data_IF_340236254459
#
_entry.id   IF_340236254459
#
_cell.length_a   1.000
_cell.length_b   1.000
_cell.length_c   1.000
_cell.angle_alpha   90.00
_cell.angle_beta   90.00
_cell.angle_gamma   90.00
#
_symmetry.space_group_name_H-M   'P 1'
#
loop_
_entity.id
_entity.type
_entity.pdbx_description
1 polymer ?
#
# COMPACT_ATOMS: atom_id res chain seq x y z
N UNK A 1 3.18 -20.12 10.85
CA UNK A 1 2.90 -21.14 10.65
C UNK A 1 2.39 -20.89 8.82
N UNK A 2 1.71 -19.81 8.73
CA UNK A 2 1.25 -19.48 7.27
C UNK A 2 2.35 -18.65 6.44
N UNK A 3 3.84 -18.37 7.03
CA UNK A 3 4.28 -17.45 6.14
C UNK A 3 5.11 -18.39 4.75
N UNK A 4 5.40 -19.79 5.13
CA UNK A 4 5.91 -20.36 4.12
C UNK A 4 4.87 -20.51 2.30
N UNK A 5 3.76 -20.31 3.13
CA UNK A 5 2.73 -20.10 2.19
C UNK A 5 2.88 -19.20 1.08
N UNK A 6 3.02 -17.95 1.85
CA UNK A 6 3.13 -16.55 1.05
C UNK A 6 4.53 -16.39 0.59
N UNK A 7 5.56 -17.38 0.85
CA UNK A 7 6.76 -17.57 0.28
C UNK A 7 7.15 -18.45 -1.03
N UNK A 8 5.61 -18.76 -1.37
CA UNK A 8 5.71 -19.61 -3.06
C UNK A 8 5.62 -18.77 -4.14
N UNK A 9 6.81 -18.93 -4.97
CA UNK A 9 7.11 -18.41 -6.37
C UNK A 9 6.38 -18.87 -7.46
N UNK A 10 5.71 -20.08 -7.42
CA UNK A 10 4.98 -20.98 -8.28
C UNK A 10 3.87 -20.37 -8.89
N UNK A 11 3.06 -19.35 -9.88
CA UNK A 11 1.97 -18.81 -10.93
C UNK A 11 1.09 -19.77 -10.92
N UNK A 12 1.05 -21.35 -10.93
CA UNK A 12 0.07 -22.48 -11.17
C UNK A 12 -0.97 -22.16 -10.00
N UNK A 13 -2.56 -22.22 -10.36
CA UNK A 13 -3.79 -22.29 -9.96
C UNK A 13 -3.82 -22.48 -8.35
N UNK A 14 -3.34 -23.44 -8.13
CA UNK A 14 -3.01 -24.54 -6.83
C UNK A 14 -2.03 -23.29 -5.67
N UNK A 15 -1.45 -22.85 -5.92
CA UNK A 15 0.01 -22.26 -5.09
C UNK A 15 -0.66 -20.74 -5.20
N UNK A 16 -1.40 -20.16 -6.02
CA UNK A 16 -2.20 -18.83 -5.79
C UNK A 16 -2.91 -19.17 -4.92
N UNK A 17 -4.31 -19.77 -5.03
CA UNK A 17 -5.42 -20.33 -3.55
C UNK A 17 -4.52 -20.64 -2.70
N UNK A 18 -3.50 -20.85 -2.39
CA UNK A 18 -2.74 -21.35 -1.22
C UNK A 18 -2.43 -19.88 -0.60
N UNK A 19 -1.98 -18.86 -1.62
CA UNK A 19 -1.31 -17.73 -1.09
C UNK A 19 -2.88 -16.81 -0.69
N UNK A 20 -3.51 -17.23 -1.49
CA UNK A 20 -4.68 -16.22 -1.17
C UNK A 20 -5.16 -16.29 -0.28
N UNK A 21 -5.68 -17.94 0.42
CA UNK A 21 -6.37 -18.02 1.32
C UNK A 21 -5.68 -17.75 2.52
N UNK A 22 -4.37 -18.39 2.97
CA UNK A 22 -3.31 -17.96 3.56
C UNK A 22 -3.63 -16.44 4.12
N UNK A 23 -3.59 -15.30 2.75
CA UNK A 23 -3.73 -13.77 3.03
C UNK A 23 -5.37 -13.62 3.69
N UNK A 24 -6.15 -14.61 3.59
CA UNK A 24 -7.19 -14.02 3.71
C UNK A 24 -7.08 -14.43 5.56
N UNK A 25 -6.95 -15.33 6.12
CA UNK A 25 -6.87 -15.46 7.32
C UNK A 25 -6.30 -14.47 7.66
N UNK A 26 -4.89 -14.09 7.21
CA UNK A 26 -4.02 -12.78 8.02
C UNK A 26 -5.20 -11.62 8.04
N UNK A 27 -5.81 -11.07 6.51
CA UNK A 27 -6.54 -10.27 6.40
C UNK A 27 -7.72 -10.04 7.34
N UNK A 28 -8.31 -11.08 7.71
CA UNK A 28 -9.23 -11.60 8.49
C UNK A 28 -8.73 -10.92 10.14
N UNK A 29 -7.67 -11.19 10.36
CA UNK A 29 -6.38 -10.95 11.90
C UNK A 29 -6.44 -9.70 11.98
N UNK A 30 -6.16 -8.38 11.27
CA UNK A 30 -5.92 -7.26 10.82
C UNK A 30 -7.39 -6.51 10.71
N UNK A 31 -8.00 -6.88 10.26
CA UNK A 31 -9.87 -6.63 10.30
C UNK A 31 -10.15 -5.80 11.92
N UNK A 32 -9.56 -6.31 12.99
CA UNK A 32 -10.31 -5.57 13.72
C UNK A 32 -9.53 -4.88 15.06
N UNK A 33 -8.62 -3.50 13.86
CA UNK A 33 -7.37 -2.88 14.10
C UNK A 33 -6.90 -2.87 15.35
N UNK A 34 -7.04 -4.22 15.82
CA UNK A 34 -5.91 -4.50 17.09
C UNK A 34 -4.26 -4.01 17.02
N UNK A 35 -3.79 -2.95 17.57
CA UNK A 35 -2.23 -2.66 17.83
C UNK A 35 -1.42 -3.97 18.20
N UNK A 36 -1.84 -4.62 19.27
CA UNK A 36 -1.11 -6.05 19.27
C UNK A 36 -0.59 -6.55 17.87
N UNK A 37 -1.48 -6.73 17.28
CA UNK A 37 -1.68 -7.49 16.05
C UNK A 37 -0.94 -7.25 15.03
N UNK A 38 -0.78 -5.82 14.87
CA UNK A 38 -0.05 -5.07 13.70
C UNK A 38 1.24 -4.72 14.35
N UNK A 39 1.89 -4.81 15.31
CA UNK A 39 3.11 -4.98 16.50
C UNK A 39 3.60 -5.91 16.39
N UNK A 40 2.91 -7.10 16.26
CA UNK A 40 3.47 -8.63 15.79
C UNK A 40 3.51 -8.85 14.27
N UNK A 41 3.07 -8.56 13.76
CA UNK A 41 3.64 -8.46 11.78
C UNK A 41 4.87 -7.12 11.85
N UNK A 42 5.00 -6.29 12.62
CA UNK A 42 6.23 -5.32 12.33
C UNK A 42 7.66 -6.34 12.56
N UNK A 43 7.15 -7.11 13.84
CA UNK A 43 8.39 -7.96 14.46
C UNK A 43 8.38 -9.35 13.80
N UNK A 44 8.34 -9.41 12.59
CA UNK A 44 8.12 -10.75 12.11
C UNK A 44 8.57 -10.58 10.38
N UNK A 45 8.86 -11.44 9.55
CA UNK A 45 8.91 -11.27 7.99
C UNK A 45 7.59 -11.48 7.38
N UNK A 46 6.40 -11.03 8.12
CA UNK A 46 5.61 -10.45 7.67
C UNK A 46 5.28 -9.73 6.46
N UNK A 47 5.93 -8.54 6.62
CA UNK A 47 5.85 -7.12 5.45
C UNK A 47 6.70 -7.83 4.22
N UNK A 48 8.24 -8.01 4.16
CA UNK A 48 9.01 -8.53 3.20
C UNK A 48 7.57 -9.20 2.51
N UNK A 49 7.19 -10.21 2.27
CA UNK A 49 6.48 -11.30 2.25
C UNK A 49 4.95 -10.25 1.38
N UNK A 50 4.64 -9.57 2.11
CA UNK A 50 3.53 -8.71 2.03
C UNK A 50 3.59 -7.59 0.87
N UNK A 51 5.13 -7.12 1.06
CA UNK A 51 5.17 -6.13 0.00
C UNK A 51 5.52 -7.08 -1.81
N UNK A 52 6.35 -8.38 -1.96
CA UNK A 52 6.58 -8.91 -2.77
C UNK A 52 5.25 -9.59 -3.52
N UNK A 53 4.34 -10.01 -2.32
CA UNK A 53 3.08 -10.08 -3.17
C UNK A 53 2.48 -9.00 -4.33
N UNK A 54 2.48 -7.87 -3.23
CA UNK A 54 1.42 -6.70 -3.80
C UNK A 54 2.54 -6.36 -4.64
N UNK A 55 3.66 -6.58 -5.11
CA UNK A 55 4.14 -6.28 -6.48
C UNK A 55 3.91 -7.19 -7.43
N UNK A 56 3.87 -8.49 -7.30
CA UNK A 56 4.15 -9.46 -8.37
C UNK A 56 3.06 -10.77 -8.21
N UNK A 57 2.24 -10.35 -7.23
CA UNK A 57 0.65 -11.72 -7.30
C UNK A 57 -0.34 -11.44 -8.08
N UNK A 58 -1.06 -12.75 -7.96
CA UNK A 58 -2.22 -12.13 -9.16
C UNK A 58 -2.92 -11.10 -8.56
N UNK A 59 -3.73 -10.62 -8.90
CA UNK A 59 -4.77 -9.45 -9.46
C UNK A 59 -5.54 -9.18 -7.79
N UNK A 60 -6.03 -10.75 -7.52
CA UNK A 60 -6.96 -10.77 -6.28
C UNK A 60 -5.79 -10.88 -4.87
N UNK A 61 -4.59 -11.68 -5.12
CA UNK A 61 -3.82 -11.38 -4.27
C UNK A 61 -2.79 -10.10 -3.95
N UNK A 62 -2.68 -9.40 -5.01
CA UNK A 62 -2.77 -7.92 -4.64
C UNK A 62 -3.04 -7.00 -3.86
N UNK A 63 -4.59 -7.16 -3.92
CA UNK A 63 -5.81 -6.89 -3.44
C UNK A 63 -6.01 -6.94 -2.26
N UNK A 64 -5.91 -8.17 -1.61
CA UNK A 64 -5.74 -8.85 -0.27
C UNK A 64 -4.02 -8.31 0.77
N UNK A 65 -3.48 -8.52 -0.15
CA UNK A 65 -2.35 -7.79 0.25
C UNK A 65 -2.06 -6.31 0.53
N UNK A 66 -2.06 -5.13 -0.11
CA UNK A 66 -2.23 -4.09 -0.61
C UNK A 66 -3.24 -3.79 0.56
N UNK A 67 -4.39 -4.13 1.04
CA UNK A 67 -5.57 -4.20 2.06
C UNK A 67 -5.00 -4.32 3.38
N UNK A 68 -4.16 -5.37 3.63
CA UNK A 68 -3.16 -5.66 5.02
C UNK A 68 -2.36 -4.36 4.96
N UNK A 69 -1.33 -5.08 4.16
CA UNK A 69 -0.68 -3.34 4.05
C UNK A 69 -1.64 -2.04 4.71
N UNK A 70 -1.91 -1.47 3.94
CA UNK A 70 -2.88 -0.32 4.55
C UNK A 70 -3.04 -0.42 5.55
N UNK A 71 -3.97 -1.68 6.28
CA UNK A 71 -4.03 -1.94 7.43
C UNK A 71 -2.69 -1.52 8.47
N UNK A 72 -1.54 -2.17 8.27
CA UNK A 72 -0.25 -2.23 8.83
C UNK A 72 0.09 -0.48 9.12
N UNK A 73 -0.45 0.48 7.76
CA UNK A 73 -0.29 1.91 8.01
C UNK A 73 -1.13 2.76 8.42
N UNK A 74 -2.50 2.45 9.05
CA UNK A 74 -3.53 2.72 8.96
C UNK A 74 -3.20 3.02 10.69
N UNK A 75 -2.23 2.33 11.64
CA UNK A 75 -1.52 1.88 13.00
C UNK A 75 -0.80 3.19 12.64
N UNK A 76 -1.11 3.96 14.07
CA UNK A 76 0.34 4.59 14.17
C UNK A 76 1.42 4.14 14.53
N UNK A 77 1.86 2.94 15.18
CA UNK A 77 3.48 2.70 15.16
C UNK A 77 3.65 1.78 13.84
N UNK A 78 2.26 1.68 13.09
CA UNK A 78 2.89 1.17 11.73
C UNK A 78 3.34 1.84 10.51
N UNK A 79 2.59 2.94 10.79
CA UNK A 79 3.37 4.14 9.73
C UNK A 79 4.84 4.44 10.08
N UNK A 80 4.94 4.71 11.59
CA UNK A 80 6.25 5.33 12.56
C UNK A 80 7.26 4.12 11.83
N UNK A 81 6.89 2.87 11.86
CA UNK A 81 7.69 1.76 11.62
C UNK A 81 8.61 1.51 9.96
N UNK A 82 7.63 2.24 9.24
CA UNK A 82 7.66 2.48 7.84
C UNK A 82 8.65 3.68 7.34
N UNK A 83 8.00 4.89 8.11
CA UNK A 83 8.70 6.43 7.92
C UNK A 83 9.99 6.37 8.62
N UNK A 84 10.11 5.74 9.58
CA UNK A 84 11.32 5.96 10.59
C UNK A 84 13.20 5.51 9.86
N UNK A 85 12.91 5.03 8.86
CA UNK A 85 13.67 4.02 8.19
C UNK A 85 14.33 4.42 6.98
N UNK A 86 14.89 5.58 6.31
CA UNK A 86 15.17 5.87 4.95
C UNK A 86 14.79 4.89 3.56
N UNK A 87 15.59 3.39 4.06
CA UNK A 87 15.57 2.07 3.51
C UNK A 87 14.27 1.58 3.09
N UNK A 88 13.36 1.70 4.48
CA UNK A 88 12.13 1.03 4.56
C UNK A 88 11.26 1.80 3.70
N UNK A 89 11.34 3.06 3.81
CA UNK A 89 10.73 4.00 3.56
C UNK A 89 10.79 3.95 1.63
N UNK A 90 11.60 4.06 1.03
CA UNK A 90 12.41 3.46 -0.10
C UNK A 90 11.42 2.29 -0.05
N UNK A 91 11.68 1.29 0.02
CA UNK A 91 10.99 -0.22 -0.38
C UNK A 91 9.66 0.10 -0.93
N UNK A 92 8.90 0.87 0.40
CA UNK A 92 7.73 0.82 -0.03
C UNK A 92 7.31 1.71 -1.22
N UNK A 93 7.78 2.78 -1.15
CA UNK A 93 7.48 3.62 -2.17
C UNK A 93 7.59 2.81 -3.11
N UNK A 94 9.07 2.29 -3.72
CA UNK A 94 9.37 1.59 -4.79
C UNK A 94 8.27 0.69 -4.93
N UNK A 95 8.05 0.11 -4.38
CA UNK A 95 6.58 -1.14 -4.82
C UNK A 95 5.39 -0.74 -5.11
N UNK A 96 4.99 0.53 -4.02
CA UNK A 96 4.05 1.10 -4.23
C UNK A 96 3.79 2.17 -6.04
N UNK A 97 4.86 2.74 -6.43
CA UNK A 97 5.25 3.32 -8.01
C UNK A 97 5.18 1.97 -8.94
N UNK A 98 5.83 0.64 -8.45
CA UNK A 98 5.56 -0.30 -9.53
C UNK A 98 4.34 -0.74 -9.58
N UNK A 99 3.15 -0.78 -8.66
CA UNK A 99 2.30 -0.79 -8.57
C UNK A 99 0.75 -0.12 -9.39
N UNK A 100 1.66 1.36 -9.12
CA UNK A 100 0.95 2.56 -10.05
C UNK A 100 0.95 2.73 -12.00
N UNK A 101 2.14 1.78 -11.97
CA UNK A 101 2.41 2.07 -13.39
C UNK A 101 1.98 0.59 -14.19
N UNK A 102 1.84 -0.34 -13.32
CA UNK A 102 1.12 -1.59 -13.88
C UNK A 102 -0.44 -1.14 -13.91
N UNK A 103 -0.99 -0.34 -12.87
CA UNK A 103 -2.48 0.10 -13.08
C UNK A 103 -3.00 0.93 -14.17
N UNK A 104 -2.03 1.42 -15.11
CA UNK A 104 -2.36 1.94 -16.33
C UNK A 104 -2.80 1.01 -17.09
N UNK A 105 -2.22 -0.12 -17.20
CA UNK A 105 -3.03 -1.67 -18.35
C UNK A 105 -3.89 -1.71 -17.85
N UNK A 106 -3.90 -2.50 -16.58
CA UNK A 106 -4.36 -3.40 -16.10
C UNK A 106 -6.16 -2.96 -15.08
N UNK A 107 -5.90 -1.02 -15.13
CA UNK A 107 -7.65 -0.70 -14.73
C UNK A 107 -7.98 -1.25 -13.58
N UNK A 108 -7.44 -1.45 -12.69
CA UNK A 108 -8.44 -2.16 -11.38
C UNK A 108 -8.60 -0.88 -10.16
N UNK A 109 -10.14 -0.50 -10.36
CA UNK A 109 -10.24 0.47 -9.48
C UNK A 109 -10.28 -0.01 -8.07
N UNK A 110 -10.12 -1.12 -7.64
CA UNK A 110 -10.43 -1.84 -6.23
C UNK A 110 -8.91 -1.75 -5.86
N UNK A 111 -7.77 -2.09 -6.51
CA UNK A 111 -6.34 -1.54 -6.41
C UNK A 111 -6.29 -0.33 -6.12
N UNK A 112 -6.39 0.75 -7.36
CA UNK A 112 -6.03 2.14 -7.28
C UNK A 112 -6.69 2.67 -5.88
N UNK A 113 -7.66 2.18 -5.75
CA UNK A 113 -8.52 2.92 -4.19
C UNK A 113 -7.62 3.05 -2.71
N UNK A 114 -6.73 1.57 -2.99
CA UNK A 114 -6.12 0.92 -1.87
C UNK A 114 -5.05 1.62 -1.90
N UNK A 115 -4.15 1.62 -2.93
CA UNK A 115 -2.82 2.24 -2.87
C UNK A 115 -3.12 3.79 -2.60
N UNK A 116 -3.48 4.61 -3.49
CA UNK A 116 -4.14 5.99 -3.51
C UNK A 116 -4.20 6.58 -1.65
N UNK A 117 -4.91 5.35 -0.79
CA UNK A 117 -4.89 5.60 0.55
C UNK A 117 -4.07 5.24 1.12
N UNK A 118 -2.68 4.03 0.50
CA UNK A 118 -1.56 3.64 1.33
C UNK A 118 -0.65 5.58 1.27
N UNK A 119 -1.15 6.19 -0.36
CA UNK A 119 -0.04 7.20 -0.07
C UNK A 119 -0.17 8.53 0.50
N UNK A 120 -1.97 8.28 0.83
CA UNK A 120 -2.55 9.38 1.86
C UNK A 120 -2.32 9.33 3.09
N UNK A 121 -2.23 8.22 3.53
CA UNK A 121 -1.96 7.75 5.22
C UNK A 121 -0.02 7.95 5.22
N UNK A 122 0.79 7.68 3.80
CA UNK A 122 2.06 7.83 4.41
C UNK A 122 2.37 9.34 4.29
N UNK A 123 1.76 10.29 3.45
CA UNK A 123 1.90 11.58 3.60
C UNK A 123 1.28 12.62 4.80
N UNK A 124 0.54 11.51 5.64
CA UNK A 124 0.48 11.79 7.36
C UNK A 124 1.76 12.26 7.99
N UNK A 125 2.91 11.27 7.56
CA UNK A 125 4.24 11.89 7.98
C UNK A 125 4.65 12.96 7.23
N UNK A 126 5.56 14.15 8.04
CA UNK A 126 6.05 14.99 6.92
C UNK A 126 7.35 14.61 6.42
N UNK A 127 8.28 13.61 6.61
CA UNK A 127 9.16 13.33 6.21
C UNK A 127 9.00 12.49 5.01
N UNK A 128 7.92 11.41 5.27
CA UNK A 128 7.23 10.98 3.55
C UNK A 128 6.73 11.83 2.57
N UNK A 129 6.24 12.22 3.57
CA UNK A 129 5.43 13.82 2.44
C UNK A 129 6.80 14.64 2.13
N UNK A 130 7.75 14.95 2.37
CA UNK A 130 8.66 15.61 1.37
C UNK A 130 8.86 14.66 0.14
N UNK A 131 9.48 13.49 0.40
CA UNK A 131 9.91 12.68 0.03
C UNK A 131 9.07 12.16 -1.42
N UNK A 132 7.89 12.36 -0.82
CA UNK A 132 6.60 12.43 -2.04
C UNK A 132 6.11 13.47 -2.61
N UNK A 133 6.90 14.54 -2.23
CA UNK A 133 6.08 15.65 -3.25
C UNK A 133 7.39 15.27 -5.03
N UNK A 134 8.22 15.10 -4.16
CA UNK A 134 9.73 14.87 -5.02
C UNK A 134 9.48 13.31 -6.08
N UNK A 135 8.75 12.94 -5.45
CA UNK A 135 9.05 11.16 -6.16
C UNK A 135 7.60 10.50 -6.27
N UNK A 136 6.58 11.29 -6.25
CA UNK A 136 5.07 10.71 -6.50
C UNK A 136 4.98 10.74 -7.95
N UNK A 137 4.27 9.07 -8.25
CA UNK A 137 4.59 7.92 -9.44
C UNK A 137 3.34 9.57 -10.29
N UNK A 138 3.93 9.51 -11.81
CA UNK A 138 3.43 10.48 -12.43
C UNK A 138 1.63 10.06 -13.07
N UNK A 139 1.46 9.27 -13.20
CA UNK A 139 -0.05 8.49 -13.55
C UNK A 139 -0.74 9.04 -12.10
N UNK A 140 -0.03 9.37 -10.99
CA UNK A 140 -1.21 10.07 -9.82
C UNK A 140 -1.20 11.13 -9.68
N UNK A 141 -0.37 12.33 -10.31
CA UNK A 141 -0.30 13.59 -10.54
C UNK A 141 -1.00 13.90 -11.79
N UNK A 142 -0.63 13.30 -13.24
CA UNK A 142 -1.54 13.38 -14.03
C UNK A 142 -3.35 12.84 -14.13
N UNK A 143 -4.04 13.17 -15.35
CA UNK A 143 -5.05 12.75 -15.62
C UNK A 143 -5.49 10.86 -15.84
N UNK A 144 -4.46 10.63 -15.95
CA UNK A 144 -4.51 9.37 -16.26
C UNK A 144 -5.26 8.37 -15.49
N UNK A 145 -6.26 8.34 -14.50
CA UNK A 145 -7.06 7.70 -13.92
C UNK A 145 -7.97 8.88 -13.93
N UNK A 146 -7.67 9.45 -14.23
CA UNK A 146 -9.62 10.28 -13.89
C UNK A 146 -10.77 9.52 -14.91
N UNK A 147 -10.80 8.88 -15.53
CA UNK A 147 -11.43 7.66 -16.53
C UNK A 147 -11.75 7.05 -15.67
N UNK A 148 -11.06 5.87 -15.37
CA UNK A 148 -11.02 4.76 -13.95
C UNK A 148 -11.62 5.23 -12.66
N UNK A 149 -11.88 6.51 -12.59
CA UNK A 149 -12.29 7.25 -10.89
C UNK A 149 -13.64 7.55 -11.04
N UNK A 150 -14.41 7.48 -11.68
CA UNK A 150 -15.65 7.06 -12.15
C UNK A 150 -16.49 7.21 -9.84
N UNK A 151 -15.86 6.07 -9.28
CA UNK A 151 -15.88 6.33 -8.04
C UNK A 151 -15.62 7.46 -7.08
N UNK A 152 -16.61 8.15 -6.61
CA UNK A 152 -16.32 9.58 -6.16
C UNK A 152 -15.84 9.20 -4.84
N UNK A 153 -15.45 8.42 -4.38
CA UNK A 153 -14.24 7.98 -3.08
C UNK A 153 -13.04 8.09 -3.38
N UNK A 154 -12.81 7.55 -4.55
CA UNK A 154 -11.42 7.70 -5.34
C UNK A 154 -11.12 8.95 -6.11
N UNK A 155 -11.63 9.86 -6.16
CA UNK A 155 -11.78 11.03 -6.89
C UNK A 155 -11.25 11.95 -5.33
N UNK A 156 -12.33 11.79 -4.33
CA UNK A 156 -12.24 12.50 -2.61
C UNK A 156 -10.25 12.20 -2.79
N UNK A 157 -10.02 10.92 -2.59
CA UNK A 157 -8.69 10.53 -2.02
C UNK A 157 -7.96 10.93 -2.50
N UNK A 158 -7.98 11.36 -4.23
CA UNK A 158 -6.58 11.78 -4.85
C UNK A 158 -6.63 13.09 -4.44
N UNK A 159 -8.01 14.11 -4.78
CA UNK A 159 -7.94 15.47 -4.04
C UNK A 159 -6.87 15.71 -2.77
N UNK A 160 -7.71 14.86 -1.87
CA UNK A 160 -6.90 15.25 -0.30
C UNK A 160 -5.46 14.49 -0.66
N UNK A 161 -4.85 14.07 -1.32
CA UNK A 161 -3.47 13.47 -1.58
C UNK A 161 -2.64 14.56 -1.85
N UNK A 162 -3.38 15.61 -3.26
CA UNK A 162 -2.37 16.38 -3.69
C UNK A 162 -2.71 17.31 -3.01
N UNK A 163 -3.66 17.63 -2.10
CA UNK A 163 -3.76 19.00 -1.45
C UNK A 163 -2.67 18.65 -0.32
N UNK A 164 -2.33 17.87 -0.03
CA UNK A 164 -1.24 17.19 1.51
C UNK A 164 -0.43 17.48 0.87
N UNK A 165 0.32 17.21 -0.58
CA UNK A 165 1.91 17.42 -0.63
C UNK A 165 1.79 18.58 -1.17
N UNK A 166 0.81 19.51 -1.80
CA UNK A 166 0.53 21.09 -2.46
C UNK A 166 0.93 22.08 -0.59
N UNK A 167 0.70 21.78 0.42
CA UNK A 167 0.18 22.17 1.42
C UNK A 167 2.19 22.83 2.05
N UNK A 168 2.56 23.79 1.57
CA UNK A 168 3.85 24.20 1.79
C UNK A 168 3.77 24.72 3.15
N UNK A 169 3.85 23.56 4.07
CA UNK A 169 4.04 23.75 5.85
C UNK A 169 5.56 23.98 5.58
N UNK A 170 6.29 25.07 5.29
CA UNK A 170 7.23 25.52 5.30
C UNK A 170 7.48 25.26 7.20
N UNK A 171 8.60 25.56 7.78
CA UNK A 171 8.84 25.52 8.95
C UNK A 171 8.70 27.02 9.37
N UNK A 172 7.72 27.71 10.09
CA UNK A 172 7.34 28.84 10.63
C UNK A 172 8.72 30.06 10.39
N UNK A 173 7.96 31.21 9.49
CA UNK A 173 8.51 32.38 10.27
C UNK A 173 7.99 32.83 11.29
#
# INVERSE_FOLDING_TARGET
FLYPFLSTTSKSKPYDNLRLTSLGVIGAIVKNDNPEVIHFFLQTEFLPLCLKIMEIGSELCKVVATFIFHKILSDDGGLMFMTDHPHRFYIVQLVLSNMIDQLVDSTSPRLLKIIVRCYLRLADDPRAREELRQHLPEPLHNATFFTVADDPTIKRYFAQLLLKLSDNVGPGN
#
